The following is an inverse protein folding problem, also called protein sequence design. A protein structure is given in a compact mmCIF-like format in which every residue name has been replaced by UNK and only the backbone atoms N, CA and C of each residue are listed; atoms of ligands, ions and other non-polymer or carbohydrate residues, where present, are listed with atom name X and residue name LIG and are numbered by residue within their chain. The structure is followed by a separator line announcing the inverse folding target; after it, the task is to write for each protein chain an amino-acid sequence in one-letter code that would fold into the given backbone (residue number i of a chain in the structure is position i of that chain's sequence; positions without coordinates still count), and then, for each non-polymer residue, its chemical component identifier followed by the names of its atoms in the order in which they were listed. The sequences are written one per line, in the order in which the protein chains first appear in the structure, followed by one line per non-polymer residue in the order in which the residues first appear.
data_IF_860213206249
#
_entry.id   IF_860213206249
#
_cell.length_a   1.000
_cell.length_b   1.000
_cell.length_c   1.000
_cell.angle_alpha   90.00
_cell.angle_beta   90.00
_cell.angle_gamma   90.00
#
_symmetry.space_group_name_H-M   'P 1'
#
loop_
_entity.id
_entity.type
_entity.pdbx_description
1 polymer ?
#
# COMPACT_ATOMS: atom_id res chain seq x y z
N UNK A 1 -19.73 -14.08 8.03
CA UNK A 1 -19.83 -15.13 6.79
C UNK A 1 -20.85 -14.59 5.74
N UNK A 2 -20.15 -13.85 4.50
CA UNK A 2 -21.03 -13.35 3.34
C UNK A 2 -21.19 -14.27 2.75
N UNK A 3 -21.15 -16.25 2.67
CA UNK A 3 -21.06 -17.02 1.65
C UNK A 3 -21.91 -17.86 1.85
N UNK A 4 -22.44 -17.83 2.91
CA UNK A 4 -23.36 -18.88 4.00
C UNK A 4 -23.07 -20.41 3.45
N UNK A 5 -22.00 -20.99 3.29
CA UNK A 5 -21.40 -22.11 3.02
C UNK A 5 -20.12 -22.38 3.60
N UNK A 6 -19.53 -21.41 4.20
CA UNK A 6 -18.28 -21.46 5.54
C UNK A 6 -18.83 -22.60 6.76
N UNK A 7 -17.29 -23.54 6.75
CA UNK A 7 -17.94 -24.81 7.19
C UNK A 7 -17.19 -24.92 8.66
N UNK A 8 -16.62 -24.07 8.58
CA UNK A 8 -15.01 -23.64 9.54
C UNK A 8 -13.73 -23.96 9.11
N UNK A 9 -13.10 -24.07 9.90
CA UNK A 9 -11.12 -24.15 9.50
C UNK A 9 -10.33 -24.70 10.89
N UNK A 10 -9.36 -25.64 10.39
CA UNK A 10 -8.33 -26.13 11.17
C UNK A 10 -7.54 -25.03 11.49
N UNK A 11 -7.02 -25.37 12.72
CA UNK A 11 -5.80 -24.92 13.47
C UNK A 11 -4.43 -24.85 12.26
N UNK A 12 -3.81 -23.86 11.93
CA UNK A 12 -2.90 -23.56 11.16
C UNK A 12 -1.43 -24.69 11.43
N UNK A 13 -1.17 -25.03 10.81
CA UNK A 13 -0.20 -26.16 10.50
C UNK A 13 1.14 -25.57 10.88
N UNK A 14 2.13 -25.40 11.35
CA UNK A 14 3.74 -25.01 11.03
C UNK A 14 4.52 -25.95 10.96
N UNK A 15 5.61 -25.67 10.07
CA UNK A 15 7.01 -26.39 9.43
C UNK A 15 8.08 -26.40 10.79
N UNK A 16 8.66 -26.99 10.73
CA UNK A 16 10.29 -26.70 11.47
C UNK A 16 10.66 -25.21 11.74
N UNK A 17 10.84 -24.81 12.67
CA UNK A 17 11.71 -23.56 13.00
C UNK A 17 13.19 -23.61 11.49
N UNK A 18 13.10 -22.27 11.34
CA UNK A 18 14.67 -22.30 10.53
C UNK A 18 15.01 -20.59 10.82
N UNK A 19 16.84 -20.78 10.98
CA UNK A 19 17.29 -19.88 11.55
C UNK A 19 17.68 -19.38 10.07
N UNK A 20 17.75 -17.61 9.53
CA UNK A 20 18.01 -16.96 8.46
C UNK A 20 18.69 -16.16 8.57
N UNK A 21 19.70 -15.93 8.08
CA UNK A 21 20.49 -14.70 8.44
C UNK A 21 20.09 -13.73 7.25
N UNK A 22 19.32 -12.88 7.30
CA UNK A 22 19.35 -11.86 6.34
C UNK A 22 19.76 -10.52 6.75
N UNK A 23 20.87 -10.00 5.44
CA UNK A 23 21.30 -8.75 5.94
C UNK A 23 22.21 -8.28 7.14
N UNK A 24 22.41 -9.88 7.54
CA UNK A 24 23.15 -9.87 9.03
C UNK A 24 22.71 -9.77 10.30
N UNK A 25 21.42 -9.96 10.01
CA UNK A 25 20.67 -10.42 11.47
C UNK A 25 20.01 -12.02 10.89
N UNK A 26 20.24 -12.72 12.02
CA UNK A 26 19.53 -13.32 12.18
C UNK A 26 18.07 -13.82 13.02
N UNK A 27 17.10 -13.90 12.33
CA UNK A 27 15.69 -14.38 12.44
C UNK A 27 14.95 -16.38 12.38
N UNK A 28 14.70 -16.62 13.95
CA UNK A 28 14.29 -17.65 13.60
C UNK A 28 12.52 -17.47 13.41
N UNK A 29 12.21 -18.87 12.25
CA UNK A 29 10.64 -18.35 11.78
C UNK A 29 10.21 -19.98 11.27
N UNK A 30 8.81 -20.29 11.40
CA UNK A 30 8.56 -21.29 10.46
C UNK A 30 9.43 -21.88 8.97
N UNK A 31 9.42 -22.69 8.87
CA UNK A 31 9.89 -22.80 7.72
C UNK A 31 8.82 -22.40 6.38
N UNK A 32 7.60 -23.15 6.78
CA UNK A 32 5.65 -22.77 5.91
C UNK A 32 4.92 -22.94 7.04
N UNK A 33 3.77 -22.66 6.19
CA UNK A 33 2.26 -22.85 6.93
C UNK A 33 1.40 -23.51 6.04
N UNK A 34 0.78 -24.10 6.98
CA UNK A 34 -0.75 -24.55 5.96
C UNK A 34 -1.67 -24.37 7.09
N UNK A 35 -2.88 -23.82 5.50
CA UNK A 35 -4.14 -23.55 6.69
C UNK A 35 -4.84 -24.43 5.40
N UNK A 36 -6.34 -25.12 6.19
CA UNK A 36 -7.22 -25.37 5.68
C UNK A 36 -8.45 -24.74 6.18
N UNK A 37 -9.71 -24.76 5.13
CA UNK A 37 -10.58 -24.23 5.29
C UNK A 37 -12.07 -24.96 5.09
N UNK A 38 -13.19 -25.41 5.23
CA UNK A 38 -14.20 -26.01 4.49
C UNK A 38 -15.67 -25.81 4.21
N UNK A 39 -15.24 -25.94 3.05
CA UNK A 39 -16.42 -25.41 2.60
C UNK A 39 -17.46 -26.54 2.44
N UNK A 40 -18.92 -25.86 2.31
CA UNK A 40 -19.90 -26.84 2.06
C UNK A 40 -20.35 -26.48 0.86
N UNK A 41 -20.53 -27.27 -0.04
CA UNK A 41 -20.42 -27.46 -1.55
C UNK A 41 -22.35 -27.67 -1.33
N UNK A 42 -22.55 -26.86 -3.02
CA UNK A 42 -24.16 -27.21 -3.33
C UNK A 42 -24.52 -28.48 -3.30
N UNK A 43 -23.76 -29.46 -3.28
CA UNK A 43 -24.47 -31.24 -3.17
C UNK A 43 -24.69 -31.73 -1.94
N UNK A 44 -24.48 -30.53 -0.58
CA UNK A 44 -24.55 -30.98 0.60
C UNK A 44 -22.75 -31.19 1.55
N UNK A 45 -22.53 -31.74 0.48
CA UNK A 45 -20.88 -31.88 1.03
C UNK A 45 -20.05 -31.25 1.73
N UNK A 46 -19.11 -31.80 2.57
CA UNK A 46 -18.25 -30.63 3.04
C UNK A 46 -17.01 -30.56 2.41
N UNK A 47 -16.33 -29.92 1.90
CA UNK A 47 -15.06 -30.27 0.96
C UNK A 47 -13.85 -29.48 2.11
N UNK A 48 -12.63 -30.22 1.98
CA UNK A 48 -11.65 -28.83 2.55
C UNK A 48 -10.44 -28.56 1.52
N UNK A 49 -10.38 -27.09 1.69
CA UNK A 49 -9.10 -26.05 0.86
C UNK A 49 -8.13 -26.09 1.63
N UNK A 50 -6.79 -26.48 1.29
CA UNK A 50 -5.85 -26.32 1.95
C UNK A 50 -4.27 -25.16 1.35
N UNK A 51 -4.45 -24.40 1.64
CA UNK A 51 -3.27 -23.60 1.00
C UNK A 51 -1.49 -23.82 1.83
N UNK A 52 -0.54 -23.99 1.54
CA UNK A 52 0.66 -24.30 2.05
C UNK A 52 1.52 -22.97 1.29
N UNK A 53 2.09 -22.34 2.37
CA UNK A 53 3.14 -21.04 2.09
C UNK A 53 4.61 -21.33 2.91
N UNK A 54 5.47 -20.33 2.15
CA UNK A 54 6.70 -20.84 2.59
C UNK A 54 6.83 -19.34 3.32
N UNK A 55 7.62 -19.22 4.34
CA UNK A 55 8.19 -17.97 4.54
C UNK A 55 8.92 -17.04 4.32
N UNK A 56 9.98 -17.65 3.44
CA UNK A 56 10.93 -17.10 2.40
C UNK A 56 10.08 -16.47 0.94
N UNK A 57 8.97 -17.08 1.24
CA UNK A 57 7.91 -17.04 -0.09
C UNK A 57 7.08 -15.24 -0.13
N UNK A 58 6.77 -15.19 1.10
CA UNK A 58 5.70 -14.53 1.65
C UNK A 58 6.48 -12.80 2.15
N UNK A 59 7.48 -13.21 3.10
CA UNK A 59 8.01 -11.91 4.04
C UNK A 59 8.07 -10.77 3.35
N UNK A 60 7.41 -9.87 3.83
CA UNK A 60 7.89 -8.42 3.98
C UNK A 60 9.04 -7.64 3.62
N UNK A 61 9.96 -7.33 3.45
CA UNK A 61 11.51 -6.43 3.56
C UNK A 61 11.45 -5.46 4.44
N UNK A 62 11.81 -4.57 4.77
CA UNK A 62 11.96 -3.53 6.18
C UNK A 62 12.51 -2.59 4.93
N UNK A 63 12.45 -2.54 3.71
CA UNK A 63 13.37 -1.35 2.90
C UNK A 63 13.44 -2.16 1.40
N UNK A 64 13.80 -0.78 0.21
CA UNK A 64 14.03 -1.76 -1.00
C UNK A 64 15.20 -2.57 -1.29
N UNK A 65 16.27 -1.74 -0.16
CA UNK A 65 17.84 -2.27 -0.17
C UNK A 65 18.31 -3.15 0.90
N UNK A 66 17.02 -4.01 1.19
CA UNK A 66 17.34 -4.83 2.22
C UNK A 66 16.67 -5.79 2.59
N UNK A 67 17.34 -7.00 2.26
CA UNK A 67 16.57 -8.80 2.97
C UNK A 67 16.11 -8.78 4.07
N UNK A 68 16.54 -7.99 5.33
CA UNK A 68 15.63 -7.86 6.54
C UNK A 68 13.87 -7.92 6.74
N UNK A 69 13.74 -8.65 7.04
CA UNK A 69 12.21 -8.36 7.65
C UNK A 69 11.67 -7.42 7.93
N UNK A 70 10.47 -6.55 7.82
CA UNK A 70 10.28 -5.59 8.65
C UNK A 70 9.39 -5.66 9.90
N UNK A 71 9.50 -4.38 10.72
CA UNK A 71 9.22 -4.83 12.10
C UNK A 71 7.62 -5.57 12.03
N UNK A 72 7.01 -5.89 11.75
CA UNK A 72 5.66 -6.40 11.44
C UNK A 72 6.07 -8.24 11.76
N UNK A 73 6.92 -8.61 10.22
CA UNK A 73 7.46 -10.49 10.28
C UNK A 73 7.97 -10.34 11.53
N UNK A 74 9.13 -9.32 11.76
CA UNK A 74 9.99 -9.91 13.06
C UNK A 74 9.00 -9.80 14.20
N UNK A 75 7.78 -9.13 14.16
CA UNK A 75 7.25 -9.33 16.09
C UNK A 75 6.42 -10.62 15.67
N UNK A 76 5.69 -11.16 14.71
CA UNK A 76 4.61 -11.98 14.67
C UNK A 76 4.94 -12.74 13.14
N UNK A 77 6.03 -13.43 13.02
CA UNK A 77 6.18 -14.02 11.93
C UNK A 77 5.60 -15.60 11.43
N UNK A 78 4.71 -16.43 12.80
CA UNK A 78 3.75 -16.94 12.78
C UNK A 78 2.36 -16.56 12.33
N UNK A 79 1.86 -15.36 12.76
CA UNK A 79 0.79 -14.61 12.16
C UNK A 79 0.71 -14.21 11.08
N UNK A 80 1.64 -13.75 10.78
CA UNK A 80 1.60 -13.20 9.87
C UNK A 80 1.81 -14.19 8.36
N UNK A 81 2.21 -15.57 8.38
CA UNK A 81 2.59 -16.40 7.39
C UNK A 81 1.26 -17.60 7.49
N UNK A 82 0.80 -17.51 8.57
CA UNK A 82 -0.86 -18.22 8.73
C UNK A 82 -2.15 -17.09 8.36
N UNK A 83 -1.59 -15.73 8.49
CA UNK A 83 -2.84 -14.78 7.56
C UNK A 83 -2.71 -15.27 5.75
N UNK A 84 -1.49 -15.25 4.96
CA UNK A 84 -1.10 -15.58 3.84
C UNK A 84 -1.75 -16.58 3.36
N UNK A 85 -1.84 -17.66 4.34
CA UNK A 85 -2.22 -19.33 3.59
C UNK A 85 -3.96 -19.30 4.40
N UNK A 86 -4.08 -18.86 5.04
CA UNK A 86 -5.51 -18.61 5.01
C UNK A 86 -5.95 -17.90 4.24
N UNK A 87 -5.63 -16.64 3.73
CA UNK A 87 -5.92 -16.12 2.40
C UNK A 87 -6.35 -16.53 0.97
N UNK A 88 -5.04 -17.63 0.83
CA UNK A 88 -4.49 -18.46 -0.02
C UNK A 88 -6.00 -19.45 -0.18
N UNK A 89 -5.93 -20.57 0.85
CA UNK A 89 -6.92 -21.20 1.33
C UNK A 89 -8.50 -20.49 1.05
N UNK A 90 -9.28 -19.76 1.17
CA UNK A 90 -9.95 -18.71 0.98
C UNK A 90 -10.07 -18.86 -0.48
N UNK A 91 -9.01 -17.75 -1.06
CA UNK A 91 -9.03 -17.74 -2.48
C UNK A 91 -9.38 -19.53 -3.53
N UNK A 92 -8.89 -20.36 -3.19
CA UNK A 92 -8.97 -21.87 -3.76
C UNK A 92 -10.44 -22.10 -3.33
N UNK A 93 -11.23 -21.46 -1.68
CA UNK A 93 -12.25 -22.28 -1.76
C UNK A 93 -13.75 -21.66 -2.48
N UNK A 94 -13.37 -20.06 -2.94
CA UNK A 94 -14.58 -19.42 -3.27
C UNK A 94 -13.62 -18.88 -4.18
N UNK A 95 -13.33 -19.02 -5.37
CA UNK A 95 -12.63 -18.40 -6.52
C UNK A 95 -13.61 -17.29 -6.98
N UNK A 96 -15.04 -17.31 -7.00
CA UNK A 96 -16.15 -16.44 -7.33
C UNK A 96 -16.12 -15.09 -6.70
N UNK A 97 -15.61 -15.35 -5.23
CA UNK A 97 -15.58 -14.36 -4.63
C UNK A 97 -14.12 -13.51 -3.93
N UNK A 98 -12.80 -14.59 -3.85
CA UNK A 98 -11.90 -14.26 -3.46
C UNK A 98 -11.16 -13.01 -4.71
N UNK A 99 -11.60 -12.77 -5.18
CA UNK A 99 -11.33 -11.78 -6.01
C UNK A 99 -11.27 -10.26 -5.57
N UNK A 100 -12.47 -10.30 -4.89
CA UNK A 100 -12.61 -8.92 -3.83
C UNK A 100 -11.51 -8.89 -2.99
N UNK A 101 -11.02 -7.59 -3.07
CA UNK A 101 -9.96 -7.31 -1.90
C UNK A 101 -10.34 -7.55 -0.26
N UNK A 102 -9.97 -8.58 0.15
CA UNK A 102 -9.70 -8.96 1.35
C UNK A 102 -10.54 -7.44 2.31
N UNK A 103 -11.43 -7.33 3.39
CA UNK A 103 -11.14 -6.16 4.31
C UNK A 103 -10.24 -5.56 5.07
N UNK A 104 -9.42 -6.96 4.94
CA UNK A 104 -7.91 -6.38 5.97
C UNK A 104 -6.67 -6.01 5.12
N UNK A 105 -7.55 -5.93 3.56
CA UNK A 105 -6.42 -4.87 2.71
C UNK A 105 -6.82 -3.23 3.27
N UNK A 106 -8.30 -3.02 3.74
CA UNK A 106 -9.04 -2.08 4.41
C UNK A 106 -8.39 -1.34 5.93
N UNK A 107 -7.56 -1.94 6.19
CA UNK A 107 -7.64 -2.01 8.00
C UNK A 107 -5.83 -2.25 7.76
N UNK A 108 -5.31 -1.42 7.88
CA UNK A 108 -3.58 -1.00 7.99
C UNK A 108 -2.94 -0.25 7.14
N UNK A 109 -2.94 0.35 6.14
CA UNK A 109 -2.35 1.15 5.51
C UNK A 109 -2.99 3.19 5.91
N UNK A 110 -2.21 2.74 7.29
CA UNK A 110 -1.20 4.21 7.18
C UNK A 110 -0.26 4.20 6.11
N UNK A 111 -0.83 4.92 5.05
CA UNK A 111 -0.45 5.69 4.25
C UNK A 111 1.13 5.63 3.82
N UNK A 112 2.06 4.81 3.24
CA UNK A 112 2.97 5.50 2.49
C UNK A 112 3.60 4.10 1.75
N UNK A 113 3.28 4.86 0.71
CA UNK A 113 4.52 4.45 -0.90
C UNK A 113 4.66 3.34 -1.47
N UNK A 114 3.71 3.51 -2.85
CA UNK A 114 4.54 2.36 -3.62
C UNK A 114 4.33 1.00 -4.28
N UNK A 115 2.91 1.02 -4.90
CA UNK A 115 3.18 -0.40 -5.71
C UNK A 115 3.28 0.27 -7.26
N UNK A 116 4.30 0.05 -7.89
CA UNK A 116 4.64 0.26 -9.19
C UNK A 116 4.07 -1.55 -9.95
N UNK A 117 3.10 -1.28 -10.72
CA UNK A 117 2.43 -2.12 -11.72
C UNK A 117 3.05 -2.34 -12.38
N UNK A 118 3.70 -3.83 -12.82
CA UNK A 118 4.52 -4.65 -13.92
C UNK A 118 3.54 -5.27 -14.35
N UNK A 119 2.29 -4.61 -15.47
CA UNK A 119 2.01 -5.24 -16.17
C UNK A 119 1.68 -4.54 -17.53
N UNK A 120 1.58 -5.00 -19.04
CA UNK A 120 1.80 -4.07 -20.10
C UNK A 120 0.45 -2.95 -20.21
N UNK A 121 0.82 -2.01 -19.97
CA UNK A 121 0.04 -0.71 -20.42
C UNK A 121 -0.81 -0.85 -21.11
N UNK A 122 -2.44 -1.44 -21.45
CA UNK A 122 -3.19 -0.67 -22.10
C UNK A 122 -3.67 1.01 -21.40
N UNK A 123 -3.94 1.10 -22.32
CA UNK A 123 -4.23 3.58 -21.96
C UNK A 123 -5.38 3.15 -21.82
N UNK A 124 -5.75 3.55 -20.17
CA UNK A 124 -7.16 4.28 -20.34
C UNK A 124 -6.72 5.39 -18.61
N UNK A 125 -5.82 6.32 -19.48
CA UNK A 125 -5.94 7.69 -18.70
C UNK A 125 -6.81 7.96 -17.63
N UNK A 126 -6.83 7.69 -16.84
CA UNK A 126 -7.78 8.21 -15.67
C UNK A 126 -6.80 9.61 -16.06
N UNK A 127 -6.78 11.02 -15.91
CA UNK A 127 -6.12 11.89 -16.10
C UNK A 127 -4.92 12.49 -14.11
N UNK A 128 -4.13 13.43 -14.72
CA UNK A 128 -3.63 13.33 -13.54
C UNK A 128 -4.74 14.44 -13.15
N UNK A 129 -4.82 13.96 -11.66
CA UNK A 129 -6.04 14.84 -10.89
C UNK A 129 -4.88 16.28 -10.75
N UNK A 130 -5.45 17.19 -11.37
CA UNK A 130 -4.81 18.91 -11.75
C UNK A 130 -5.42 19.48 -10.21
N UNK A 131 -4.53 20.69 -10.07
CA UNK A 131 -5.10 20.76 -8.53
C UNK A 131 -6.49 21.60 -8.44
N UNK A 132 -7.10 21.02 -7.25
CA UNK A 132 -8.48 21.68 -7.21
C UNK A 132 -8.55 23.43 -7.11
N UNK A 133 -9.41 23.90 -7.54
CA UNK A 133 -9.86 25.25 -7.39
C UNK A 133 -9.85 25.94 -6.39
N UNK A 134 -10.34 25.33 -5.32
CA UNK A 134 -10.04 25.47 -3.38
C UNK A 134 -8.44 25.76 -3.74
N UNK A 135 -7.94 24.80 -3.59
CA UNK A 135 -6.52 24.57 -3.67
C UNK A 135 -5.55 26.23 -4.17
N UNK A 136 -5.98 26.13 -5.76
CA UNK A 136 -5.53 27.12 -6.21
C UNK A 136 -5.50 28.89 -6.18
N UNK A 137 -7.27 28.62 -5.80
CA UNK A 137 -8.09 29.97 -4.60
C UNK A 137 -7.54 30.61 -3.95
N UNK A 138 -6.91 29.40 -2.69
CA UNK A 138 -5.93 29.64 -1.60
C UNK A 138 -4.50 30.01 -1.68
N UNK A 139 -3.88 29.34 -2.71
CA UNK A 139 -2.59 30.16 -2.91
C UNK A 139 -2.48 31.36 -3.97
N UNK A 140 -3.39 31.55 -4.74
CA UNK A 140 -4.21 33.09 -5.46
C UNK A 140 -4.00 33.71 -4.36
N UNK A 141 -5.09 33.63 -2.79
CA UNK A 141 -5.35 34.54 -1.72
C UNK A 141 -3.82 35.03 -0.76
N UNK A 142 -3.26 33.76 -0.89
CA UNK A 142 -2.02 34.20 -0.16
C UNK A 142 -0.89 34.46 -0.89
N UNK A 143 -0.98 34.47 -2.02
CA UNK A 143 0.04 35.57 -3.26
C UNK A 143 0.14 36.80 -3.07
N UNK A 144 -1.57 37.15 -3.68
CA UNK A 144 -1.92 38.43 -3.09
C UNK A 144 -1.68 39.14 -1.77
N UNK A 145 -1.67 38.36 -0.28
CA UNK A 145 -1.29 39.08 0.90
C UNK A 145 0.35 39.31 1.01
N UNK A 146 1.20 38.67 0.21
CA UNK A 146 2.48 38.91 0.12
C UNK A 146 3.00 39.65 -0.52
N UNK A 147 2.07 40.41 -1.36
CA UNK A 147 2.55 41.10 -3.12
C UNK A 147 3.10 40.01 -3.89
N UNK A 148 3.24 39.18 -4.29
CA UNK A 148 3.51 37.87 -5.28
C UNK A 148 2.26 37.39 -5.81
N UNK A 149 3.28 37.42 -7.04
CA UNK A 149 2.22 36.86 -8.40
C UNK A 149 2.40 35.31 -8.74
N UNK A 150 1.59 34.48 -9.74
CA UNK A 150 2.06 33.17 -10.21
C UNK A 150 3.49 33.17 -10.80
N UNK A 151 3.62 34.06 -11.84
CA UNK A 151 4.89 33.43 -12.67
C UNK A 151 6.41 33.99 -12.02
N UNK A 152 6.67 34.73 -11.43
CA UNK A 152 7.69 35.45 -10.91
C UNK A 152 7.99 34.85 -10.11
N UNK A 153 7.02 34.41 -8.69
CA UNK A 153 7.40 33.85 -7.45
C UNK A 153 7.11 32.33 -7.34
N UNK A 154 5.70 32.18 -7.84
CA UNK A 154 5.30 30.42 -7.41
C UNK A 154 6.04 29.94 -8.58
N UNK A 155 5.30 29.80 -9.42
CA UNK A 155 5.35 28.65 -10.13
C UNK A 155 7.02 28.37 -10.47
N UNK A 156 7.89 28.98 -10.38
CA UNK A 156 9.63 29.47 -10.74
C UNK A 156 10.17 28.48 -9.23
N UNK A 157 9.59 28.92 -8.03
CA UNK A 157 9.54 28.28 -6.68
C UNK A 157 9.56 26.76 -6.93
N UNK A 158 7.86 26.03 -7.94
CA UNK A 158 7.64 24.87 -8.00
C UNK A 158 8.35 24.54 -8.74
N UNK A 159 8.43 24.86 -10.22
CA UNK A 159 9.76 24.41 -10.91
C UNK A 159 10.99 24.14 -10.50
N UNK A 160 11.44 24.98 -9.39
CA UNK A 160 12.83 24.45 -8.44
C UNK A 160 12.65 23.60 -7.70
N UNK A 161 11.93 22.87 -7.03
CA UNK A 161 11.50 22.43 -5.67
C UNK A 161 10.82 20.79 -6.89
N UNK A 162 10.52 20.85 -7.63
CA UNK A 162 9.81 19.59 -8.26
C UNK A 162 10.81 19.07 -9.25
N UNK A 163 12.16 19.90 -9.54
CA UNK A 163 12.98 19.44 -10.95
C UNK A 163 12.17 19.33 -11.97
N UNK A 164 10.92 20.08 -12.46
CA UNK A 164 10.09 20.21 -13.53
C UNK A 164 9.95 21.03 -14.42
N UNK A 165 9.72 21.83 -14.88
CA UNK A 165 9.16 23.33 -16.33
C UNK A 165 7.64 23.71 -15.54
N UNK A 166 7.21 24.28 -14.98
CA UNK A 166 5.61 24.34 -14.91
C UNK A 166 5.52 25.81 -15.36
N UNK A 167 4.79 25.88 -16.21
CA UNK A 167 4.51 27.25 -16.71
C UNK A 167 3.51 28.13 -16.17
N UNK A 168 2.37 27.14 -16.21
CA UNK A 168 1.13 27.31 -15.47
C UNK A 168 0.57 26.88 -14.27
N UNK A 169 -0.20 27.14 -13.82
CA UNK A 169 -1.30 26.81 -12.54
C UNK A 169 -1.99 25.15 -12.63
N UNK A 170 -3.01 25.37 -14.04
CA UNK A 170 -3.21 24.04 -14.49
C UNK A 170 -2.35 22.56 -14.34
N UNK A 171 -1.10 23.04 -14.93
CA UNK A 171 -0.02 21.82 -14.76
C UNK A 171 0.33 21.40 -13.41
N UNK A 172 0.23 22.33 -12.32
CA UNK A 172 -0.06 21.54 -10.85
C UNK A 172 -0.78 20.37 -10.33
N UNK A 173 -0.62 19.52 -9.70
CA UNK A 173 -1.25 18.59 -9.26
C UNK A 173 -1.34 18.61 -7.93
N UNK A 174 -2.23 18.09 -7.49
CA UNK A 174 -3.13 18.75 -6.23
C UNK A 174 -1.99 18.57 -5.62
N UNK A 175 -1.40 17.42 -5.20
CA UNK A 175 0.07 17.35 -4.21
C UNK A 175 1.28 18.48 -4.37
N UNK A 176 1.35 18.75 -5.81
CA UNK A 176 2.36 19.99 -5.65
C UNK A 176 1.99 21.25 -5.59
N UNK A 177 0.53 21.80 -5.60
CA UNK A 177 -0.24 22.82 -4.99
C UNK A 177 0.15 22.74 -3.30
N UNK A 178 -0.82 21.91 -2.73
CA UNK A 178 -0.37 21.87 -1.54
C UNK A 178 1.19 21.64 -0.99
N UNK A 179 1.65 21.49 -1.42
CA UNK A 179 3.45 21.33 -0.86
C UNK A 179 4.12 22.93 -1.39
N UNK A 180 3.58 23.20 -2.51
CA UNK A 180 4.27 24.32 -2.73
C UNK A 180 3.41 25.90 -1.90
N UNK A 181 2.36 25.52 -1.59
CA UNK A 181 1.16 27.09 -0.60
C UNK A 181 2.00 26.18 0.54
N UNK A 182 2.32 25.28 1.03
CA UNK A 182 3.25 25.16 2.31
C UNK A 182 4.19 25.72 2.84
N UNK A 183 5.63 25.70 1.70
CA UNK A 183 6.54 26.20 1.28
C UNK A 183 6.34 28.39 1.25
N UNK A 184 5.43 28.59 0.44
CA UNK A 184 5.15 29.63 0.56
C UNK A 184 4.85 30.24 1.66
N UNK A 185 3.89 29.43 2.86
CA UNK A 185 3.53 29.93 3.77
C UNK A 185 4.97 29.97 4.80
N UNK A 186 5.52 28.98 5.09
CA UNK A 186 6.64 28.83 5.86
C UNK A 186 8.03 30.07 5.38
N UNK A 187 8.02 30.39 4.20
CA UNK A 187 8.69 31.57 3.35
C UNK A 187 8.41 33.12 4.20
N UNK A 188 6.87 32.84 4.06
CA UNK A 188 6.32 34.08 4.61
C UNK A 188 6.28 34.44 5.82
N UNK A 189 5.91 33.53 6.97
CA UNK A 189 6.65 33.60 8.49
C UNK A 189 7.76 33.78 8.66
N UNK A 190 9.40 33.38 7.52
CA UNK A 190 10.95 33.64 7.99
C UNK A 190 10.69 35.30 7.65
N UNK A 191 10.24 35.34 6.97
CA UNK A 191 10.33 37.08 6.28
C UNK A 191 9.35 38.02 7.14
N UNK A 192 8.50 37.61 8.04
CA UNK A 192 7.91 38.54 8.85
C UNK A 192 8.86 38.78 10.41
#
# INVERSE_FOLDING_TARGET
DRSGDYAGAKEPEFGPDVTLTLTGIEVTVPQWCKYTVSKRMPSGEIVEFSAKEYWVENYATAGRDTTAPNAMWKKRPYGQLAKCAEAQALRKAWPEIGQQPTAEEMEGKTLEVDARDVTPRSTTEALPLVASEETLQAITDLLTSLNKDWEQDFLPLCSNIFKRDIFQASQLTEEEAQKGFSFLQKKAQVAA
#
